data_IF_821368614857
#
_entry.id   IF_821368614857
#
_cell.length_a   1.000
_cell.length_b   1.000
_cell.length_c   1.000
_cell.angle_alpha   90.00
_cell.angle_beta   90.00
_cell.angle_gamma   90.00
#
_symmetry.space_group_name_H-M   'P 1'
#
loop_
_entity.id
_entity.type
_entity.pdbx_description
1 polymer ?
#
# COMPACT_ATOMS: atom_id res chain seq x y z
N UNK A 1 -13.76 -15.24 20.63
CA UNK A 1 -14.62 -14.39 19.39
C UNK A 1 -15.16 -13.20 19.32
N UNK A 2 -14.49 -12.39 18.67
CA UNK A 2 -14.73 -10.57 18.58
C UNK A 2 -16.20 -10.81 17.70
N UNK A 3 -17.28 -10.44 17.99
CA UNK A 3 -18.72 -10.70 17.30
C UNK A 3 -18.48 -9.52 16.81
N UNK A 4 -18.10 -8.66 15.50
CA UNK A 4 -18.49 -7.90 15.34
C UNK A 4 -19.64 -7.33 14.82
N UNK A 5 -20.21 -6.41 15.62
CA UNK A 5 -21.75 -5.76 15.47
C UNK A 5 -22.23 -5.25 13.77
N UNK A 6 -21.29 -5.51 12.86
CA UNK A 6 -20.90 -4.67 11.68
C UNK A 6 -20.41 -5.62 10.38
N UNK A 7 -20.93 -5.55 9.53
CA UNK A 7 -20.30 -6.05 8.04
C UNK A 7 -19.95 -5.40 7.31
N UNK A 8 -19.02 -5.23 6.36
CA UNK A 8 -18.73 -4.70 5.23
C UNK A 8 -19.56 -4.27 4.60
N UNK A 9 -19.90 -2.99 4.00
CA UNK A 9 -20.56 -2.68 2.78
C UNK A 9 -20.36 -3.38 1.61
N UNK A 10 -21.21 -3.75 0.87
CA UNK A 10 -20.55 -4.43 -0.94
C UNK A 10 -20.74 -3.41 -1.49
N UNK A 11 -19.82 -3.19 -3.05
CA UNK A 11 -20.13 -2.31 -3.57
C UNK A 11 -21.57 -3.00 -4.29
N UNK A 12 -22.18 -1.98 -5.14
CA UNK A 12 -23.77 -2.32 -5.73
C UNK A 12 -23.10 -2.67 -6.87
N UNK A 13 -23.67 -4.07 -7.98
CA UNK A 13 -23.64 -4.33 -9.05
C UNK A 13 -24.85 -3.30 -9.59
N UNK A 14 -24.50 -2.42 -10.68
CA UNK A 14 -25.36 -2.05 -11.28
C UNK A 14 -26.18 -2.77 -12.31
N UNK A 15 -25.37 -3.72 -12.70
CA UNK A 15 -26.40 -4.82 -13.99
C UNK A 15 -26.13 -6.07 -13.57
N UNK A 16 -27.24 -6.74 -12.74
CA UNK A 16 -26.25 -8.68 -12.39
C UNK A 16 -26.48 -9.20 -13.58
N UNK A 17 -27.19 -9.16 -14.65
CA UNK A 17 -27.10 -9.68 -16.08
C UNK A 17 -25.77 -10.47 -16.57
N UNK A 18 -25.86 -11.57 -16.76
CA UNK A 18 -24.62 -12.39 -17.76
C UNK A 18 -25.38 -12.22 -18.83
N UNK A 19 -24.11 -12.78 -19.87
CA UNK A 19 -24.16 -13.01 -21.57
C UNK A 19 -25.23 -14.38 -21.78
N UNK A 20 -25.65 -15.29 -21.22
CA UNK A 20 -26.97 -15.88 -21.24
C UNK A 20 -28.30 -15.22 -21.21
N UNK A 21 -28.60 -14.71 -19.86
CA UNK A 21 -29.65 -13.84 -19.67
C UNK A 21 -30.02 -12.98 -20.79
N UNK A 22 -28.87 -12.05 -21.35
CA UNK A 22 -29.07 -10.96 -22.52
C UNK A 22 -29.12 -11.41 -23.66
N UNK A 23 -28.79 -12.79 -23.90
CA UNK A 23 -29.29 -13.42 -25.35
C UNK A 23 -30.75 -14.13 -25.18
N UNK A 24 -30.98 -14.61 -23.73
CA UNK A 24 -32.65 -15.09 -23.94
C UNK A 24 -33.86 -13.58 -24.04
N UNK A 25 -33.02 -12.69 -23.15
CA UNK A 25 -33.89 -11.53 -23.44
C UNK A 25 -34.43 -10.84 -24.57
N UNK A 26 -32.98 -10.94 -25.56
CA UNK A 26 -32.77 -10.34 -26.69
C UNK A 26 -33.56 -11.26 -27.88
N UNK A 27 -33.71 -12.66 -27.28
CA UNK A 27 -34.88 -13.52 -28.77
C UNK A 27 -35.57 -13.53 -27.90
N UNK A 28 -36.36 -13.17 -26.91
CA UNK A 28 -37.91 -12.92 -26.40
C UNK A 28 -38.16 -11.44 -27.05
N UNK A 29 -37.24 -10.52 -26.98
CA UNK A 29 -37.51 -9.14 -27.86
C UNK A 29 -37.76 -9.42 -29.54
N UNK A 30 -36.54 -10.18 -30.04
CA UNK A 30 -37.31 -10.23 -31.52
C UNK A 30 -38.03 -10.93 -32.29
N UNK A 31 -38.51 -11.82 -31.50
CA UNK A 31 -39.64 -13.08 -31.57
C UNK A 31 -41.07 -12.01 -31.59
N UNK A 32 -41.22 -11.51 -30.39
CA UNK A 32 -42.02 -10.20 -29.92
C UNK A 32 -42.35 -8.81 -30.91
N UNK A 33 -41.24 -8.32 -31.10
CA UNK A 33 -40.91 -7.24 -32.47
C UNK A 33 -41.36 -8.03 -34.24
N UNK A 34 -41.21 -8.83 -34.21
CA UNK A 34 -41.21 -9.60 -35.44
C UNK A 34 -42.66 -9.85 -35.58
N UNK A 35 -43.34 -10.03 -34.55
CA UNK A 35 -45.13 -10.27 -34.44
C UNK A 35 -44.99 -11.54 -34.82
N UNK A 36 -43.42 -12.66 -34.15
CA UNK A 36 -43.67 -14.15 -34.25
C UNK A 36 -43.32 -14.70 -35.91
N UNK A 37 -42.99 -13.74 -36.83
CA UNK A 37 -42.16 -13.90 -38.40
C UNK A 37 -40.88 -14.55 -38.33
N UNK A 38 -39.80 -14.07 -37.11
CA UNK A 38 -39.06 -14.67 -36.59
C UNK A 38 -38.74 -15.61 -35.57
N UNK A 39 -38.42 -16.92 -36.05
CA UNK A 39 -39.18 -17.77 -34.68
C UNK A 39 -38.02 -18.97 -34.82
N UNK A 40 -37.05 -19.10 -36.12
CA UNK A 40 -35.69 -19.62 -35.55
C UNK A 40 -34.64 -19.24 -35.13
N UNK A 41 -34.07 -19.41 -33.63
CA UNK A 41 -33.54 -19.21 -32.48
C UNK A 41 -32.41 -20.35 -32.22
N UNK A 42 -32.81 -21.54 -32.83
CA UNK A 42 -31.77 -22.41 -32.90
C UNK A 42 -29.99 -22.13 -33.01
N UNK A 43 -29.54 -22.95 -32.65
CA UNK A 43 -27.40 -23.32 -32.72
C UNK A 43 -27.39 -22.64 -34.01
N UNK A 44 -27.47 -23.35 -35.25
CA UNK A 44 -27.38 -22.75 -36.36
C UNK A 44 -27.89 -21.82 -37.48
N UNK A 45 -28.92 -21.07 -36.44
CA UNK A 45 -29.32 -20.09 -37.54
C UNK A 45 -28.58 -19.01 -37.02
N UNK A 46 -28.10 -18.42 -38.48
CA UNK A 46 -27.46 -16.97 -38.58
C UNK A 46 -28.12 -15.62 -37.68
N UNK A 47 -29.59 -15.85 -37.28
CA UNK A 47 -30.27 -15.08 -36.66
C UNK A 47 -29.66 -14.95 -35.10
N UNK A 48 -29.49 -16.68 -34.52
CA UNK A 48 -28.65 -16.90 -33.51
C UNK A 48 -27.57 -16.21 -32.88
N UNK A 49 -26.81 -16.50 -34.25
CA UNK A 49 -25.32 -15.94 -34.04
C UNK A 49 -25.19 -14.65 -33.97
N UNK A 50 -26.11 -13.95 -34.45
CA UNK A 50 -26.35 -12.10 -34.46
C UNK A 50 -26.40 -11.79 -33.54
N UNK A 51 -27.64 -12.83 -32.39
CA UNK A 51 -27.69 -11.96 -31.08
C UNK A 51 -27.25 -12.36 -29.96
N UNK A 52 -26.32 -13.19 -30.45
CA UNK A 52 -24.89 -13.60 -29.46
C UNK A 52 -24.08 -12.74 -29.76
N UNK A 53 -23.45 -12.17 -30.78
CA UNK A 53 -21.94 -11.36 -31.08
C UNK A 53 -23.26 -9.89 -30.35
N UNK A 54 -24.24 -9.37 -30.39
CA UNK A 54 -24.84 -8.14 -30.23
C UNK A 54 -24.55 -8.43 -28.21
N UNK A 55 -25.09 -9.18 -27.88
CA UNK A 55 -25.38 -9.77 -26.39
C UNK A 55 -24.03 -9.65 -25.71
N UNK A 56 -22.70 -10.34 -25.86
CA UNK A 56 -21.78 -10.29 -25.92
C UNK A 56 -20.97 -9.10 -25.97
N UNK A 57 -21.27 -8.48 -26.86
CA UNK A 57 -20.64 -6.57 -26.96
C UNK A 57 -21.13 -5.74 -25.77
N UNK A 58 -22.40 -5.74 -25.65
CA UNK A 58 -23.09 -5.53 -25.05
C UNK A 58 -22.68 -6.42 -23.32
N UNK A 59 -22.49 -7.29 -22.84
CA UNK A 59 -21.49 -8.16 -22.01
C UNK A 59 -20.39 -6.91 -21.09
N UNK A 60 -19.71 -7.26 -22.56
CA UNK A 60 -18.51 -6.60 -21.93
C UNK A 60 -18.89 -4.78 -21.91
N UNK A 61 -19.77 -4.14 -22.24
CA UNK A 61 -20.04 -2.87 -22.01
C UNK A 61 -20.55 -3.22 -20.56
N UNK A 62 -21.76 -4.00 -19.91
CA UNK A 62 -22.35 -4.28 -18.84
C UNK A 62 -20.95 -4.33 -17.81
N UNK A 63 -20.17 -5.15 -18.10
CA UNK A 63 -18.82 -5.16 -17.20
C UNK A 63 -17.94 -4.01 -16.82
N UNK A 64 -17.65 -3.24 -18.15
CA UNK A 64 -17.01 -1.86 -17.26
C UNK A 64 -18.07 -1.01 -16.76
N UNK A 65 -19.40 -1.04 -17.21
CA UNK A 65 -20.45 -0.30 -16.04
C UNK A 65 -20.16 -0.52 -14.84
N UNK A 66 -20.19 -2.20 -14.47
CA UNK A 66 -20.33 -2.23 -13.22
C UNK A 66 -18.63 -1.93 -12.21
N UNK A 67 -17.49 -1.76 -13.41
CA UNK A 67 -16.73 -0.78 -12.91
C UNK A 67 -17.32 0.53 -12.91
N UNK A 68 -17.74 1.30 -13.35
CA UNK A 68 -17.93 2.53 -13.04
C UNK A 68 -18.23 3.35 -11.70
N UNK A 69 -18.80 3.04 -10.75
CA UNK A 69 -18.87 3.19 -9.27
C UNK A 69 -17.60 3.37 -9.07
N UNK A 70 -16.46 2.31 -8.70
CA UNK A 70 -15.50 2.18 -8.17
C UNK A 70 -14.74 3.47 -8.83
N UNK A 71 -14.58 3.66 -10.25
CA UNK A 71 -13.39 4.75 -10.88
C UNK A 71 -14.20 6.11 -10.40
N UNK A 72 -15.57 6.28 -10.29
CA UNK A 72 -16.07 7.65 -9.89
C UNK A 72 -15.65 7.81 -8.74
N UNK A 73 -16.00 6.72 -7.19
CA UNK A 73 -15.26 6.73 -6.38
C UNK A 73 -13.93 7.60 -5.90
N UNK A 74 -13.07 6.92 -6.26
CA UNK A 74 -11.35 7.32 -7.04
C UNK A 74 -11.24 8.71 -7.21
N UNK A 75 -12.10 8.70 -8.63
CA UNK A 75 -11.99 10.26 -9.24
C UNK A 75 -12.17 11.43 -8.11
N UNK A 76 -13.32 11.05 -7.54
CA UNK A 76 -13.63 12.06 -6.36
C UNK A 76 -13.24 12.11 -5.33
N UNK A 77 -12.20 11.19 -4.91
CA UNK A 77 -10.97 11.54 -4.02
C UNK A 77 -9.58 12.39 -4.04
N UNK A 78 -10.03 11.35 -5.69
CA UNK A 78 -8.85 12.30 -6.47
C UNK A 78 -8.65 14.17 -6.40
N UNK A 79 -10.06 14.66 -6.84
CA UNK A 79 -10.29 15.71 -7.12
C UNK A 79 -10.51 16.41 -5.42
N UNK A 80 -10.88 15.27 -4.48
CA UNK A 80 -10.59 16.14 -3.34
C UNK A 80 -9.12 16.09 -2.98
N UNK A 81 -7.83 15.68 -3.43
CA UNK A 81 -6.72 15.79 -3.19
C UNK A 81 -5.69 14.93 -2.07
N UNK A 82 -6.85 13.59 -2.19
CA UNK A 82 -6.66 12.40 -1.49
C UNK A 82 -5.21 11.76 -1.99
N UNK A 83 -4.56 11.34 -1.50
CA UNK A 83 -3.30 11.00 -1.85
C UNK A 83 -3.13 9.53 -1.27
N UNK A 84 -2.64 8.43 -2.17
CA UNK A 84 -2.05 7.26 -1.13
C UNK A 84 -1.05 7.31 -0.50
N UNK A 85 -0.78 7.02 0.69
CA UNK A 85 0.82 7.06 1.52
C UNK A 85 1.25 5.65 0.71
N UNK A 86 2.36 6.24 0.56
CA UNK A 86 3.83 5.23 0.06
C UNK A 86 4.53 4.70 1.34
N UNK A 87 4.74 3.37 0.99
CA UNK A 87 5.43 2.61 2.33
C UNK A 87 6.43 3.37 2.68
N UNK A 88 7.10 2.65 3.87
CA UNK A 88 8.49 3.24 4.44
C UNK A 88 9.73 2.30 4.50
N UNK A 89 11.13 2.31 3.42
CA UNK A 89 12.11 1.22 3.64
C UNK A 89 11.97 1.07 4.96
N UNK A 90 12.89 -0.29 5.02
CA UNK A 90 13.40 -0.78 6.45
C UNK A 90 14.69 -0.29 6.38
N UNK A 91 15.72 0.33 8.00
CA UNK A 91 16.90 0.57 8.14
C UNK A 91 17.34 -0.40 9.13
N UNK A 92 18.71 -0.76 8.51
CA UNK A 92 19.62 -1.38 10.07
C UNK A 92 20.73 -0.81 9.69
N UNK A 93 22.08 -1.66 10.85
CA UNK A 93 23.38 -1.06 10.72
C UNK A 93 23.63 -2.31 9.96
N UNK A 94 24.68 -2.35 9.46
CA UNK A 94 25.37 -3.50 8.59
C UNK A 94 26.80 -3.46 9.53
N UNK A 95 27.37 -4.61 9.83
CA UNK A 95 29.01 -4.90 10.32
C UNK A 95 29.57 -5.13 9.23
N UNK A 96 30.52 -5.06 8.63
CA UNK A 96 31.80 -5.09 7.86
C UNK A 96 32.76 -5.74 8.36
N UNK A 97 33.87 -7.08 8.19
CA UNK A 97 34.88 -7.58 8.81
C UNK A 97 35.64 -7.73 7.21
N UNK A 98 36.64 -7.38 8.14
CA UNK A 98 38.18 -7.27 7.18
C UNK A 98 38.95 -8.79 7.27
N UNK A 99 39.58 -9.43 6.31
CA UNK A 99 40.28 -10.24 6.61
C UNK A 99 41.53 -10.28 7.60
N UNK A 100 42.09 -9.23 7.28
CA UNK A 100 43.28 -9.07 8.70
C UNK A 100 42.94 -7.18 8.65
N UNK A 101 43.87 -6.86 9.84
CA UNK A 101 44.30 -5.90 9.94
C UNK A 101 44.81 -5.10 9.14
N UNK A 102 44.86 -3.75 8.27
CA UNK A 102 45.32 -2.85 7.01
C UNK A 102 46.10 -1.91 7.86
N UNK A 103 47.18 -1.45 7.04
CA UNK A 103 48.01 -0.17 7.57
C UNK A 103 47.46 1.14 7.38
N UNK A 104 46.79 1.23 5.99
CA UNK A 104 46.39 2.13 5.56
C UNK A 104 44.17 1.90 5.92
N UNK A 105 43.92 3.10 6.08
CA UNK A 105 42.53 3.10 6.38
C UNK A 105 41.57 2.17 5.19
N UNK A 106 40.37 1.11 5.03
CA UNK A 106 39.60 0.56 4.02
C UNK A 106 38.57 1.71 4.18
N UNK A 107 37.81 1.74 3.14
CA UNK A 107 36.47 2.51 3.07
C UNK A 107 35.53 1.64 1.99
N UNK A 108 34.38 1.73 2.37
CA UNK A 108 33.37 0.92 1.92
C UNK A 108 32.41 2.42 1.29
N UNK A 109 32.25 1.86 -0.07
CA UNK A 109 31.76 3.58 -0.67
C UNK A 109 30.28 3.52 -0.02
N UNK A 110 29.30 4.64 -0.47
CA UNK A 110 28.41 5.00 -0.41
C UNK A 110 27.14 4.17 -1.30
N UNK A 111 26.01 3.45 -1.01
CA UNK A 111 25.67 2.80 -1.87
C UNK A 111 25.98 1.59 -2.22
N UNK A 112 26.92 0.88 -1.26
CA UNK A 112 27.40 -0.63 -1.42
C UNK A 112 26.11 -1.28 -1.29
N UNK A 113 26.09 -2.29 -2.46
CA UNK A 113 25.13 -3.04 -1.97
C UNK A 113 25.17 -4.39 -1.38
N UNK A 114 24.37 -4.44 -0.36
CA UNK A 114 24.07 -5.88 0.45
C UNK A 114 22.72 -6.84 0.12
N UNK A 115 22.89 -8.12 -0.03
CA UNK A 115 21.74 -9.20 -0.13
C UNK A 115 21.35 -9.63 1.05
N UNK A 116 20.27 -10.11 1.08
CA UNK A 116 19.68 -11.36 1.85
C UNK A 116 20.59 -12.50 1.64
N UNK A 117 20.02 -13.67 3.00
CA UNK A 117 20.54 -15.06 2.57
C UNK A 117 19.87 -15.60 1.36
N UNK A 118 18.73 -15.17 0.99
CA UNK A 118 17.52 -15.54 -0.37
C UNK A 118 18.31 -14.99 -1.71
N UNK A 119 19.27 -13.86 -1.45
CA UNK A 119 19.45 -13.23 -2.49
C UNK A 119 18.47 -11.93 -3.00
N UNK A 120 17.33 -12.19 -2.58
CA UNK A 120 15.65 -11.28 -3.09
C UNK A 120 16.14 -10.28 -2.06
N UNK A 121 16.05 -9.58 -1.06
CA UNK A 121 15.90 -8.72 -0.57
C UNK A 121 17.22 -7.93 -0.53
N UNK A 122 17.21 -6.43 -0.94
CA UNK A 122 18.95 -5.30 -1.01
C UNK A 122 18.97 -4.51 -0.23
N UNK A 123 19.98 -3.98 0.33
CA UNK A 123 20.04 -3.33 1.29
C UNK A 123 21.34 -2.03 0.28
N UNK A 124 21.46 -0.75 0.67
CA UNK A 124 22.33 -0.03 0.00
C UNK A 124 22.95 0.76 1.41
N UNK A 125 24.32 0.89 1.57
CA UNK A 125 24.97 2.07 2.70
C UNK A 125 24.50 3.31 2.52
N UNK A 126 23.54 4.04 3.75
CA UNK A 126 23.63 5.55 3.84
C UNK A 126 24.64 6.32 3.16
N UNK A 127 25.86 5.93 3.81
CA UNK A 127 27.32 6.89 3.78
C UNK A 127 28.34 6.32 3.43
N UNK A 128 29.29 6.88 3.40
CA UNK A 128 30.62 6.27 3.49
C UNK A 128 31.35 5.86 4.37
N UNK A 129 31.46 4.29 4.68
CA UNK A 129 32.11 3.71 6.12
C UNK A 129 33.71 3.77 6.01
N UNK A 130 34.00 4.27 6.95
CA UNK A 130 35.89 3.82 6.81
C UNK A 130 36.32 3.47 7.99
N UNK A 131 36.74 2.04 7.59
CA UNK A 131 37.37 1.39 8.74
C UNK A 131 38.94 1.58 9.28
N UNK A 132 39.56 1.97 10.11
CA UNK A 132 40.51 2.89 10.58
C UNK A 132 41.47 1.87 10.35
N UNK A 133 43.16 2.17 10.12
CA UNK A 133 43.86 1.79 10.22
C UNK A 133 44.24 0.28 11.33
N UNK A 134 44.46 -0.48 11.40
CA UNK A 134 44.78 -1.30 12.56
C UNK A 134 43.44 -2.03 13.03
N UNK A 135 42.11 -1.41 12.84
CA UNK A 135 40.64 -2.41 12.87
C UNK A 135 40.29 -3.13 11.78
N UNK A 136 39.52 -4.06 11.88
CA UNK A 136 38.71 -4.92 11.35
C UNK A 136 37.56 -5.47 11.50
N UNK A 137 36.73 -4.26 11.79
CA UNK A 137 35.48 -4.23 11.82
C UNK A 137 34.66 -3.00 11.07
N UNK A 138 33.85 -2.51 10.84
CA UNK A 138 33.19 -1.34 11.16
C UNK A 138 31.79 -1.37 10.82
N UNK A 139 30.92 -0.45 11.38
CA UNK A 139 29.65 -0.29 11.27
C UNK A 139 28.85 1.00 10.33
N UNK A 140 27.95 0.91 9.90
CA UNK A 140 27.44 1.77 8.81
C UNK A 140 26.13 1.68 8.48
N UNK A 141 25.13 2.75 8.82
CA UNK A 141 23.65 2.47 8.39
C UNK A 141 23.70 2.08 6.95
N UNK A 142 22.50 1.08 6.99
CA UNK A 142 21.78 1.33 5.30
C UNK A 142 20.14 0.63 5.51
N UNK A 143 19.82 1.11 4.15
CA UNK A 143 18.15 1.18 3.80
C UNK A 143 18.38 0.47 2.58
N UNK A 144 17.07 -0.29 3.46
CA UNK A 144 16.35 -1.04 1.98
C UNK A 144 15.80 -0.37 0.67
N UNK A 145 16.63 -1.62 -0.57
CA UNK A 145 16.03 -0.66 -2.04
C UNK A 145 14.89 -0.52 -2.01
N UNK A 146 14.28 -1.50 -1.93
CA UNK A 146 12.57 -1.57 -1.90
C UNK A 146 11.57 -1.45 -0.50
N UNK A 147 10.35 -0.35 -0.79
CA UNK A 147 9.66 -0.54 -0.17
C UNK A 147 8.95 -1.12 0.76
N UNK A 148 8.34 -1.32 1.85
CA UNK A 148 7.40 -2.39 2.27
C UNK A 148 8.15 -3.36 3.73
N UNK A 149 6.91 -3.76 4.40
CA UNK A 149 7.55 -5.25 5.14
C UNK A 149 8.20 -5.92 4.82
N UNK A 150 8.60 -6.31 3.21
CA UNK A 150 9.55 -7.04 3.06
C UNK A 150 10.39 -6.89 3.46
N UNK A 151 10.85 -5.57 3.65
CA UNK A 151 12.75 -5.10 3.88
C UNK A 151 12.77 -5.80 5.20
N UNK A 152 11.73 -5.91 5.86
CA UNK A 152 11.55 -6.03 7.59
C UNK A 152 12.39 -7.65 7.50
N UNK A 153 14.07 -7.91 7.68
CA UNK A 153 15.15 -8.65 7.85
C UNK A 153 15.31 -8.91 9.32
N UNK A 154 15.35 -10.51 9.72
CA UNK A 154 15.91 -10.85 11.04
C UNK A 154 17.58 -10.79 11.31
N UNK A 155 18.37 -10.68 12.00
CA UNK A 155 19.40 -10.76 12.44
C UNK A 155 20.01 -11.46 11.72
N UNK A 156 21.45 -11.44 11.34
CA UNK A 156 22.07 -12.19 10.79
C UNK A 156 21.95 -12.32 8.94
N UNK A 157 20.92 -11.86 8.53
CA UNK A 157 20.02 -12.28 7.35
C UNK A 157 21.00 -11.69 6.14
N UNK A 158 21.04 -10.42 6.01
CA UNK A 158 22.03 -9.70 5.41
C UNK A 158 23.88 -9.75 5.34
N UNK A 159 24.06 -11.32 4.45
CA UNK A 159 25.30 -11.70 4.15
C UNK A 159 26.04 -11.91 2.81
N UNK A 160 25.28 -11.29 2.14
CA UNK A 160 25.41 -11.70 0.59
C UNK A 160 26.07 -10.29 -0.08
N UNK A 161 27.28 -10.05 -0.29
CA UNK A 161 28.18 -9.09 -0.96
C UNK A 161 28.31 -8.76 -2.50
N UNK A 162 27.38 -8.02 -2.98
CA UNK A 162 27.12 -8.05 -4.57
C UNK A 162 28.34 -7.74 -5.29
N UNK A 163 29.26 -6.84 -4.85
CA UNK A 163 30.83 -6.70 -5.59
C UNK A 163 31.55 -7.09 -4.45
N UNK A 164 32.59 -8.05 -5.34
CA UNK A 164 33.81 -8.27 -4.26
C UNK A 164 34.07 -6.68 -4.40
N UNK A 165 35.15 -7.19 -2.62
CA UNK A 165 36.09 -5.36 -2.36
C UNK A 165 36.73 -6.32 -1.84
N UNK A 166 38.69 -6.18 -2.46
CA UNK A 166 39.71 -6.45 -1.53
C UNK A 166 39.62 -6.77 -0.60
N UNK A 167 40.39 -7.61 0.26
CA UNK A 167 40.70 -7.28 1.78
C UNK A 167 39.31 -7.44 2.53
N UNK A 168 37.81 -7.28 2.04
CA UNK A 168 36.48 -7.36 2.83
C UNK A 168 36.47 -9.11 2.39
N UNK A 169 36.17 -9.59 3.89
CA UNK A 169 35.62 -11.04 4.57
C UNK A 169 34.45 -11.34 4.37
N UNK A 170 33.53 -10.36 5.11
CA UNK A 170 31.84 -10.38 4.97
C UNK A 170 31.31 -9.30 5.78
N UNK A 171 29.99 -9.42 5.30
CA UNK A 171 28.97 -8.28 6.06
C UNK A 171 28.10 -9.30 7.10
N UNK A 172 27.52 -8.45 7.98
CA UNK A 172 26.30 -9.23 8.33
C UNK A 172 25.55 -7.95 9.28
N UNK A 173 24.58 -8.19 9.51
CA UNK A 173 23.52 -7.33 10.63
C UNK A 173 22.99 -7.48 11.42
N UNK A 174 23.55 -6.97 12.98
CA UNK A 174 24.15 -7.71 14.38
C UNK A 174 22.12 -7.40 14.44
N UNK A 175 22.07 -6.05 14.36
CA UNK A 175 20.34 -6.05 14.18
C UNK A 175 19.71 -6.45 13.10
N UNK A 176 17.87 -7.01 13.51
CA UNK A 176 17.05 -6.77 12.44
C UNK A 176 16.98 -5.80 11.67
N UNK A 177 16.44 -5.87 10.71
CA UNK A 177 16.25 -4.48 9.87
C UNK A 177 14.24 -4.42 9.95
N UNK A 178 14.39 -3.06 10.96
CA UNK A 178 12.89 -2.86 10.83
C UNK A 178 12.31 -1.48 10.29
N UNK A 179 11.35 -1.06 10.25
CA UNK A 179 10.93 0.24 10.17
C UNK A 179 10.37 0.23 8.70
N UNK A 180 10.19 -0.93 7.98
CA UNK A 180 9.21 -1.30 7.08
C UNK A 180 7.94 -0.90 6.94
N UNK A 181 7.15 -0.14 5.70
CA UNK A 181 5.43 -0.04 6.09
C UNK A 181 5.04 -0.97 4.65
N UNK A 182 4.35 -1.27 4.68
CA UNK A 182 3.96 -1.38 3.05
C UNK A 182 2.84 -0.26 2.48
N UNK A 183 3.35 -0.11 1.59
CA UNK A 183 1.94 1.45 0.91
C UNK A 183 0.47 1.09 1.13
N UNK A 184 -0.73 1.79 1.36
CA UNK A 184 -1.11 1.83 1.82
C UNK A 184 -2.35 1.47 0.56
N UNK A 185 -3.36 0.03 0.89
CA UNK A 185 -3.98 -0.55 -0.32
C UNK A 185 -4.71 0.87 -1.16
N UNK A 186 -5.61 0.08 -1.78
CA UNK A 186 -6.69 1.54 -2.77
C UNK A 186 -8.13 1.48 -1.60
N UNK A 187 -8.44 0.20 -1.05
CA UNK A 187 -9.43 0.34 -0.09
C UNK A 187 -8.66 1.02 1.08
N UNK A 188 -8.01 1.01 1.52
CA UNK A 188 -7.37 1.76 2.92
C UNK A 188 -7.22 3.20 2.26
N UNK A 189 -6.89 3.44 1.34
CA UNK A 189 -6.83 4.51 0.94
C UNK A 189 -8.24 5.31 0.83
N UNK A 190 -9.45 4.39 0.14
CA UNK A 190 -10.96 5.45 -0.09
C UNK A 190 -11.27 5.05 1.31
N UNK A 191 -11.22 4.14 2.54
CA UNK A 191 -11.84 4.15 4.01
C UNK A 191 -10.93 5.75 4.26
N UNK A 192 -10.27 5.57 4.21
CA UNK A 192 -9.58 6.86 4.86
C UNK A 192 -9.59 8.62 4.17
N UNK A 193 -9.47 8.11 2.75
CA UNK A 193 -9.87 9.53 2.15
C UNK A 193 -11.49 10.09 2.38
N UNK A 194 -12.75 8.96 2.38
CA UNK A 194 -13.92 9.41 2.78
C UNK A 194 -14.07 9.57 3.87
N UNK A 195 -13.08 8.92 5.45
CA UNK A 195 -12.99 9.59 6.76
C UNK A 195 -12.81 10.99 6.82
N UNK A 196 -11.73 11.33 5.80
CA UNK A 196 -11.21 12.72 5.67
C UNK A 196 -12.20 13.78 5.11
N UNK A 197 -12.61 13.33 4.28
CA UNK A 197 -14.11 13.93 3.79
C UNK A 197 -15.41 14.35 4.67
N UNK A 198 -15.54 13.54 5.63
CA UNK A 198 -16.64 14.03 6.87
C UNK A 198 -15.90 14.40 7.65
N UNK A 199 -14.49 15.03 7.80
CA UNK A 199 -13.98 15.99 8.57
C UNK A 199 -14.56 17.54 8.81
N UNK A 200 -15.54 17.78 9.57
CA UNK A 200 -15.77 19.47 9.13
C UNK A 200 -14.71 20.42 10.10
N UNK A 201 -13.95 20.46 9.96
CA UNK A 201 -13.20 21.66 10.74
C UNK A 201 -12.48 20.81 12.24
N UNK A 202 -11.35 21.01 12.90
CA UNK A 202 -10.98 20.49 14.17
C UNK A 202 -12.08 21.24 15.28
N UNK A 203 -12.82 20.73 15.36
CA UNK A 203 -12.94 21.01 16.58
C UNK A 203 -13.23 20.26 18.26
N UNK A 204 -13.43 19.31 18.15
CA UNK A 204 -13.47 18.18 19.04
C UNK A 204 -11.84 17.58 19.59
N UNK A 205 -12.18 17.66 20.70
CA UNK A 205 -10.90 16.71 21.06
C UNK A 205 -10.51 15.45 20.13
N UNK A 206 -11.55 14.67 19.64
CA UNK A 206 -10.99 13.68 18.89
C UNK A 206 -10.60 13.91 17.83
N UNK A 207 -11.23 14.95 17.09
CA UNK A 207 -10.87 15.55 15.49
C UNK A 207 -9.45 15.39 15.72
N UNK A 208 -8.69 16.68 16.79
CA UNK A 208 -7.70 17.05 16.98
C UNK A 208 -6.50 15.75 17.16
N UNK A 209 -7.01 14.62 17.89
CA UNK A 209 -6.55 13.21 17.84
C UNK A 209 -6.20 12.44 16.58
N UNK A 210 -7.73 12.40 15.69
CA UNK A 210 -7.57 12.01 14.70
C UNK A 210 -6.54 12.62 13.27
N UNK A 211 -6.30 13.93 13.68
CA UNK A 211 -5.50 14.73 12.91
C UNK A 211 -4.17 14.97 13.07
N UNK A 212 -3.82 14.33 14.34
CA UNK A 212 -2.28 13.84 15.04
C UNK A 212 -1.94 12.89 14.66
N UNK A 213 -2.28 11.68 14.67
CA UNK A 213 -2.41 10.50 14.48
C UNK A 213 -2.22 10.34 12.75
N UNK A 214 -2.79 10.75 12.03
CA UNK A 214 -2.62 11.48 10.45
C UNK A 214 -1.53 11.96 9.99
N UNK A 215 -1.50 13.17 10.56
CA UNK A 215 -0.17 13.95 10.56
C UNK A 215 0.88 13.02 10.66
N UNK A 216 1.20 11.80 11.88
CA UNK A 216 2.06 11.34 12.05
C UNK A 216 2.70 10.14 11.61
N UNK A 217 1.12 9.03 11.03
CA UNK A 217 1.46 8.20 10.11
C UNK A 217 0.83 7.51 10.48
N UNK A 218 0.95 6.19 10.04
CA UNK A 218 0.63 4.47 10.38
C UNK A 218 1.29 3.94 11.54
N UNK A 219 0.30 3.27 12.85
CA UNK A 219 1.09 3.13 14.26
C UNK A 219 1.55 4.18 15.12
N UNK A 220 1.13 5.34 14.73
CA UNK A 220 1.18 6.55 15.81
C UNK A 220 -0.10 6.69 16.75
N UNK A 221 0.10 6.80 18.22
CA UNK A 221 -0.77 7.09 18.97
C UNK A 221 -0.30 8.40 19.91
N UNK A 222 -1.54 9.19 19.68
CA UNK A 222 -2.13 10.14 19.93
C UNK A 222 -3.43 10.25 20.87
N UNK A 223 -3.24 11.25 22.10
CA UNK A 223 -3.85 11.49 23.00
C UNK A 223 -4.50 12.90 22.79
N UNK A 224 -5.66 13.76 22.76
CA UNK A 224 -5.45 15.20 22.86
C UNK A 224 -6.58 15.53 24.05
N UNK A 225 -6.45 16.42 24.68
CA UNK A 225 -7.02 16.99 25.81
C UNK A 225 -7.43 18.62 25.46
N UNK A 226 -8.31 18.72 25.76
CA UNK A 226 -8.86 20.11 25.94
C UNK A 226 -8.72 20.56 27.41
N UNK A 227 -8.08 21.71 27.35
CA UNK A 227 -7.48 22.15 28.69
C UNK A 227 -8.65 23.25 28.92
N UNK A 228 -9.27 23.07 30.22
CA UNK A 228 -10.45 24.36 30.45
C UNK A 228 -9.78 24.96 31.64
N UNK A 229 -10.41 25.96 31.73
CA UNK A 229 -9.07 27.48 32.57
C UNK A 229 -10.04 26.96 33.74
N UNK A 230 -9.03 27.31 34.65
CA UNK A 230 -9.68 27.17 36.29
C UNK A 230 -11.17 28.17 36.63
N UNK A 231 -11.05 28.99 36.07
CA UNK A 231 -12.36 29.88 35.92
C UNK A 231 -13.30 29.54 35.23
N UNK A 232 -13.29 28.44 34.34
CA UNK A 232 -14.30 27.87 33.43
C UNK A 232 -15.09 28.78 32.14
N UNK A 233 -14.09 29.96 32.19
CA UNK A 233 -14.83 30.82 31.49
C UNK A 233 -13.74 31.68 30.53
N UNK A 234 -12.28 31.61 30.88
CA UNK A 234 -11.41 31.63 30.03
C UNK A 234 -10.72 30.64 29.12
N UNK A 235 -10.65 30.92 27.78
CA UNK A 235 -9.97 29.59 26.93
C UNK A 235 -8.23 29.57 27.09
N UNK A 236 -8.06 28.04 27.06
CA UNK A 236 -6.93 27.93 27.55
C UNK A 236 -6.07 26.87 26.21
N UNK A 237 -5.06 26.66 25.79
CA UNK A 237 -4.95 26.06 24.13
C UNK A 237 -4.81 24.66 25.16
N UNK A 238 -5.69 23.66 24.63
CA UNK A 238 -5.23 22.47 24.51
C UNK A 238 -3.72 21.42 24.36
N UNK A 239 -3.76 20.44 24.65
CA UNK A 239 -2.55 20.12 24.22
C UNK A 239 -3.01 18.50 23.47
N UNK A 240 -1.98 17.95 22.68
CA UNK A 240 -1.88 16.97 22.00
C UNK A 240 -0.98 16.18 22.23
N UNK A 241 -0.60 15.19 23.04
CA UNK A 241 0.62 14.07 23.51
C UNK A 241 0.79 13.30 22.67
N UNK A 242 1.95 12.95 21.79
CA UNK A 242 1.88 11.71 21.17
C UNK A 242 2.85 10.79 21.81
N UNK A 243 2.54 9.58 21.32
CA UNK A 243 3.42 8.52 21.92
C UNK A 243 4.24 7.84 20.66
N UNK A 244 5.64 7.51 20.38
CA UNK A 244 6.43 6.89 20.18
C UNK A 244 6.53 5.30 20.14
#
# INVERSE_FOLDING_TARGET
MSITRFTPLEAPILDPRNEEKLVEMAIERVFLASGGRINDFSTSSPVRALIEGQAFSAAEHLFWANQFVEAVSIQVLQIAGVQRRLGTTSQTILTFTLTAPLASPFTVPQGYLVKDRSGKITFATDEVLIISAGQVAGQVSATCTELGKQGDVGTYSLVQLTQPLAFLQSVTNIQGATGGTDPETIEQTKARGFASLRRRGLVSADDYQEETKSLLGLGSVAHCIGNRSADRISYQLGTAHVFA
#
